data_IF_520944493237
#
_entry.id   IF_520944493237
#
_cell.length_a   1.000
_cell.length_b   1.000
_cell.length_c   1.000
_cell.angle_alpha   90.00
_cell.angle_beta   90.00
_cell.angle_gamma   90.00
#
_symmetry.space_group_name_H-M   'P 1'
#
loop_
_entity.id
_entity.type
_entity.pdbx_description
1 polymer ?
#
# COMPACT_ATOMS: atom_id res chain seq x y z
N UNK A 1 24.40 83.92 17.65
CA UNK A 1 24.91 82.55 17.72
C UNK A 1 24.34 81.86 18.94
N UNK A 2 24.37 82.25 20.01
CA UNK A 2 23.92 81.55 20.97
C UNK A 2 22.05 81.38 20.91
N UNK A 3 21.43 82.25 20.69
CA UNK A 3 19.98 82.28 20.29
C UNK A 3 19.94 80.97 19.39
N UNK A 4 20.25 80.78 18.31
CA UNK A 4 19.98 79.77 17.60
C UNK A 4 20.48 78.22 17.54
N UNK A 5 21.66 78.06 18.65
CA UNK A 5 22.01 77.17 19.59
C UNK A 5 20.66 76.43 20.49
N UNK A 6 20.13 77.56 21.46
CA UNK A 6 19.14 77.22 22.25
C UNK A 6 18.07 76.33 21.25
N UNK A 7 17.53 77.29 20.18
CA UNK A 7 16.64 76.90 19.50
C UNK A 7 16.75 75.58 18.94
N UNK A 8 17.63 75.15 18.30
CA UNK A 8 18.19 74.30 17.86
C UNK A 8 17.95 73.02 18.86
N UNK A 9 18.35 73.31 20.19
CA UNK A 9 18.83 72.60 21.58
C UNK A 9 17.29 72.13 21.69
N UNK A 10 16.42 73.28 21.73
CA UNK A 10 15.13 72.98 22.04
C UNK A 10 14.11 72.08 21.18
N UNK A 11 14.24 72.33 19.61
CA UNK A 11 13.65 71.57 18.81
C UNK A 11 14.04 69.97 19.04
N UNK A 12 15.87 69.94 18.78
CA UNK A 12 16.27 68.35 19.17
C UNK A 12 15.55 67.68 20.73
N UNK A 13 15.30 68.09 21.94
CA UNK A 13 14.72 67.78 22.68
C UNK A 13 13.33 67.09 22.09
N UNK A 14 12.49 68.26 21.96
CA UNK A 14 11.42 68.21 21.13
C UNK A 14 11.15 66.92 20.12
N UNK A 15 11.99 66.64 19.50
CA UNK A 15 11.57 65.70 18.50
C UNK A 15 12.41 64.41 19.10
N UNK A 16 13.08 64.40 20.28
CA UNK A 16 13.71 63.56 21.31
C UNK A 16 12.13 62.67 22.07
N UNK A 17 11.52 63.52 22.12
CA UNK A 17 10.45 63.32 23.27
C UNK A 17 9.45 62.86 22.02
N UNK A 18 9.07 63.57 21.26
CA UNK A 18 8.28 63.00 20.05
C UNK A 18 8.31 61.60 19.70
N UNK A 19 9.85 61.08 19.17
CA UNK A 19 9.98 60.24 18.66
C UNK A 19 10.14 58.72 20.24
N UNK A 20 10.70 59.22 20.95
CA UNK A 20 10.16 58.10 22.60
C UNK A 20 8.46 58.46 22.73
N UNK A 21 7.61 59.49 22.20
CA UNK A 21 6.16 59.18 22.77
C UNK A 21 6.16 58.10 21.39
N UNK A 22 6.64 58.20 19.98
CA UNK A 22 6.03 57.21 19.27
C UNK A 22 6.43 56.07 19.48
N UNK A 23 7.88 55.55 19.88
CA UNK A 23 8.28 54.24 20.00
C UNK A 23 7.21 53.84 21.41
N UNK A 24 6.44 54.53 22.14
CA UNK A 24 6.17 53.68 23.11
C UNK A 24 4.31 53.71 22.74
N UNK A 25 3.96 54.47 21.73
CA UNK A 25 3.12 53.86 20.74
C UNK A 25 3.24 52.96 19.83
N UNK A 26 4.28 52.69 19.68
CA UNK A 26 4.99 51.09 18.75
C UNK A 26 4.76 50.18 19.74
N UNK A 27 4.49 50.01 20.82
CA UNK A 27 4.06 49.01 21.60
C UNK A 27 2.61 48.70 21.11
N UNK A 28 2.79 47.86 19.96
CA UNK A 28 2.05 47.00 19.46
C UNK A 28 0.97 46.58 20.29
N UNK A 29 -0.36 46.92 20.00
CA UNK A 29 -1.54 46.53 20.50
C UNK A 29 -1.91 45.22 20.28
N UNK A 30 -2.10 44.21 21.91
CA UNK A 30 -2.28 42.92 21.70
C UNK A 30 -3.27 42.55 20.83
N UNK A 31 -4.11 43.45 20.23
CA UNK A 31 -5.13 43.62 19.47
C UNK A 31 -4.56 43.31 17.90
N UNK A 32 -3.91 44.33 17.69
CA UNK A 32 -2.77 44.41 16.64
C UNK A 32 -2.21 42.94 16.06
N UNK A 33 -1.40 42.31 16.88
CA UNK A 33 -0.80 41.19 16.97
C UNK A 33 -1.76 39.81 16.77
N UNK A 34 -2.66 39.56 17.29
CA UNK A 34 -3.59 38.81 17.55
C UNK A 34 -4.58 39.22 15.74
N UNK A 35 -5.22 40.40 15.80
CA UNK A 35 -5.59 40.73 14.32
C UNK A 35 -4.63 40.03 12.76
N UNK A 36 -3.20 40.61 13.03
CA UNK A 36 -2.62 40.28 12.23
C UNK A 36 -2.50 38.65 11.90
N UNK A 37 -2.40 37.83 12.99
CA UNK A 37 -2.26 36.44 13.18
C UNK A 37 -3.61 35.88 12.39
N UNK A 38 -4.77 36.48 12.96
CA UNK A 38 -6.63 36.55 12.65
C UNK A 38 -5.73 36.43 11.21
N UNK A 39 -5.60 37.38 10.37
CA UNK A 39 -5.72 37.39 9.14
C UNK A 39 -5.03 36.58 8.52
N UNK A 40 -3.46 36.19 8.69
CA UNK A 40 -3.06 35.48 8.40
C UNK A 40 -3.57 33.70 7.82
N UNK A 41 -3.80 33.33 9.22
CA UNK A 41 -5.13 32.23 9.89
C UNK A 41 -6.04 31.93 8.45
N UNK A 42 -6.68 33.26 8.63
CA UNK A 42 -7.80 32.82 7.98
C UNK A 42 -7.94 33.12 5.99
N UNK A 43 -6.19 33.89 5.85
CA UNK A 43 -5.49 33.69 4.53
C UNK A 43 -5.05 32.17 4.29
N UNK A 44 -4.86 31.89 4.90
CA UNK A 44 -4.43 30.19 5.02
C UNK A 44 -5.10 29.07 4.98
N UNK A 45 -6.50 29.64 5.85
CA UNK A 45 -7.88 28.90 5.82
C UNK A 45 -8.62 28.78 4.59
N UNK A 46 -8.55 30.10 3.82
CA UNK A 46 -9.31 30.29 2.51
C UNK A 46 -8.49 30.05 1.61
N UNK A 47 -6.87 29.78 1.03
CA UNK A 47 -6.68 29.16 0.34
C UNK A 47 -6.51 27.71 0.40
N UNK A 48 -6.80 26.86 1.75
CA UNK A 48 -7.16 25.13 1.80
C UNK A 48 -8.16 25.12 1.61
N UNK A 49 -9.13 25.75 1.51
CA UNK A 49 -10.20 25.78 1.57
C UNK A 49 -11.24 26.02 0.08
N UNK A 50 -9.80 26.68 -0.38
CA UNK A 50 -9.73 26.84 -2.49
C UNK A 50 -9.40 25.63 -3.22
N UNK A 51 -8.39 25.17 -2.15
CA UNK A 51 -7.76 23.97 -2.59
C UNK A 51 -8.37 22.92 -2.70
N UNK A 52 -9.54 22.47 -1.21
CA UNK A 52 -10.20 21.21 -0.73
C UNK A 52 -11.87 21.46 -1.72
N UNK A 53 -12.21 22.61 -2.18
CA UNK A 53 -13.19 23.00 -2.88
C UNK A 53 -12.67 22.82 -4.96
N UNK A 54 -11.69 22.79 -4.79
CA UNK A 54 -10.80 22.32 -6.04
C UNK A 54 -10.82 20.58 -6.31
N UNK A 55 -10.39 20.04 -5.09
CA UNK A 55 -10.61 18.63 -5.03
C UNK A 55 -12.02 17.87 -5.32
N UNK A 56 -12.73 18.83 -4.02
CA UNK A 56 -14.26 18.09 -3.86
C UNK A 56 -14.89 18.60 -5.32
N UNK A 57 -14.77 19.93 -6.16
CA UNK A 57 -15.22 19.86 -7.61
C UNK A 57 -14.52 18.51 -8.17
N UNK A 58 -13.70 17.97 -8.46
CA UNK A 58 -12.91 17.24 -9.04
C UNK A 58 -13.55 15.98 -8.96
N UNK A 59 -13.52 15.59 -7.29
CA UNK A 59 -14.41 14.26 -7.18
C UNK A 59 -15.57 13.99 -7.10
N UNK A 60 -16.62 15.51 -7.28
CA UNK A 60 -17.59 15.59 -7.80
C UNK A 60 -18.02 15.15 -9.47
N UNK A 61 -17.42 15.28 -9.83
CA UNK A 61 -16.86 15.04 -11.62
C UNK A 61 -16.82 14.04 -11.73
N UNK A 62 -15.73 13.36 -10.81
CA UNK A 62 -15.79 12.03 -10.55
C UNK A 62 -16.81 11.31 -10.74
N UNK A 63 -17.09 11.54 -9.93
CA UNK A 63 -18.73 10.78 -9.37
C UNK A 63 -19.64 10.66 -10.15
N UNK A 64 -19.88 11.99 -10.88
CA UNK A 64 -20.85 12.40 -12.09
C UNK A 64 -20.63 11.87 -13.08
N UNK A 65 -19.52 11.21 -13.53
CA UNK A 65 -18.76 10.19 -14.64
C UNK A 65 -18.96 9.00 -14.37
N UNK A 66 -18.70 8.47 -12.96
CA UNK A 66 -19.08 7.26 -12.77
C UNK A 66 -20.96 6.46 -12.68
N UNK A 67 -21.18 7.60 -11.89
CA UNK A 67 -22.73 7.74 -12.20
C UNK A 67 -23.72 7.82 -13.62
N UNK A 68 -23.03 7.94 -14.09
CA UNK A 68 -23.43 7.98 -15.91
C UNK A 68 -23.26 6.55 -16.90
N UNK A 69 -22.22 5.84 -15.72
CA UNK A 69 -21.47 4.54 -16.17
C UNK A 69 -22.40 4.08 -15.26
N UNK A 70 -22.73 4.01 -14.20
CA UNK A 70 -23.84 3.10 -13.29
C UNK A 70 -24.91 3.33 -13.12
N UNK A 71 -25.77 3.90 -14.12
CA UNK A 71 -27.13 4.08 -14.36
C UNK A 71 -27.42 2.49 -15.50
N UNK A 72 -28.33 1.59 -15.24
CA UNK A 72 -28.21 0.25 -15.75
C UNK A 72 -28.46 0.28 -16.82
N UNK A 73 -28.06 0.24 -18.33
CA UNK A 73 -28.17 -1.08 -19.19
C UNK A 73 -28.67 -2.22 -18.10
N UNK A 74 -29.32 -3.22 -18.21
CA UNK A 74 -29.55 -3.91 -17.44
C UNK A 74 -29.24 -5.66 -18.26
N UNK A 75 -27.99 -5.67 -18.21
CA UNK A 75 -27.39 -6.95 -18.15
C UNK A 75 -27.37 -7.98 -17.35
N UNK A 76 -28.36 -8.73 -17.43
CA UNK A 76 -28.00 -9.93 -16.95
C UNK A 76 -27.06 -10.53 -17.17
N UNK A 77 -26.16 -10.72 -16.16
CA UNK A 77 -25.17 -11.29 -15.92
C UNK A 77 -25.61 -12.80 -15.34
N UNK A 78 -26.15 -13.77 -16.40
CA UNK A 78 -25.60 -15.23 -16.10
C UNK A 78 -24.54 -15.89 -16.11
N UNK A 79 -24.29 -15.85 -14.87
CA UNK A 79 -22.96 -16.66 -14.44
C UNK A 79 -23.55 -18.02 -15.15
N UNK A 80 -23.13 -18.50 -16.59
CA UNK A 80 -23.27 -20.13 -16.70
C UNK A 80 -22.38 -20.61 -15.56
N UNK A 81 -23.24 -21.55 -14.54
CA UNK A 81 -22.19 -22.11 -13.39
C UNK A 81 -21.53 -23.84 -13.93
N UNK A 82 -21.37 -23.37 -15.44
CA UNK A 82 -20.28 -24.48 -15.87
C UNK A 82 -19.07 -23.84 -16.74
N UNK A 83 -18.58 -23.14 -15.87
CA UNK A 83 -17.24 -23.49 -15.84
C UNK A 83 -16.42 -24.36 -15.15
N UNK A 84 -16.74 -25.55 -16.13
CA UNK A 84 -15.56 -26.33 -15.95
C UNK A 84 -14.41 -26.33 -15.79
N UNK A 85 -14.35 -26.80 -14.58
CA UNK A 85 -12.72 -27.33 -13.89
C UNK A 85 -12.29 -28.17 -14.96
N UNK A 86 -11.74 -27.37 -15.85
CA UNK A 86 -10.72 -27.84 -17.02
C UNK A 86 -9.55 -27.94 -16.35
N UNK A 87 -9.01 -29.04 -15.74
CA UNK A 87 -7.92 -29.52 -15.60
C UNK A 87 -6.57 -29.14 -16.20
N UNK A 88 -6.17 -28.33 -15.75
CA UNK A 88 -5.01 -27.59 -16.52
C UNK A 88 -4.09 -28.70 -15.88
N UNK A 89 -3.61 -29.12 -16.69
CA UNK A 89 -2.47 -30.47 -16.83
C UNK A 89 -1.22 -29.87 -16.00
N UNK A 90 -1.35 -30.64 -14.72
CA UNK A 90 -0.15 -30.54 -13.88
C UNK A 90 1.59 -30.30 -14.85
N UNK A 91 1.65 -29.85 -15.40
CA UNK A 91 2.90 -29.45 -16.44
C UNK A 91 4.08 -29.76 -15.63
N UNK A 92 5.33 -30.62 -15.62
CA UNK A 92 6.71 -30.37 -15.03
C UNK A 92 6.92 -28.68 -14.93
N UNK A 93 7.55 -28.73 -13.74
CA UNK A 93 8.45 -27.30 -13.73
C UNK A 93 8.82 -27.29 -15.47
N UNK A 94 8.96 -26.17 -15.98
CA UNK A 94 9.92 -25.68 -17.22
C UNK A 94 11.10 -26.03 -16.98
N UNK A 95 11.33 -26.79 -17.95
CA UNK A 95 12.72 -27.53 -17.93
C UNK A 95 14.30 -26.62 -17.52
N UNK A 96 14.14 -25.59 -17.52
CA UNK A 96 15.05 -24.62 -17.16
C UNK A 96 14.81 -24.20 -15.37
N UNK A 97 13.93 -25.11 -14.95
CA UNK A 97 13.43 -24.67 -13.57
C UNK A 97 14.56 -26.34 -13.13
N UNK A 98 15.08 -26.38 -11.92
CA UNK A 98 16.09 -27.64 -11.03
C UNK A 98 15.24 -26.71 -9.93
N UNK A 99 14.99 -27.65 -8.57
CA UNK A 99 15.49 -27.01 -7.70
C UNK A 99 16.20 -26.46 -7.20
N UNK A 100 17.63 -26.70 -7.63
CA UNK A 100 19.10 -25.71 -7.27
C UNK A 100 19.24 -24.58 -7.95
N UNK A 101 18.38 -24.43 -8.94
CA UNK A 101 18.07 -22.87 -9.79
C UNK A 101 17.08 -22.04 -8.83
N UNK A 102 15.99 -22.90 -8.66
CA UNK A 102 15.10 -21.82 -7.75
C UNK A 102 15.68 -21.56 -6.35
N UNK A 103 16.25 -22.14 -5.89
CA UNK A 103 16.71 -21.69 -4.67
C UNK A 103 17.82 -20.62 -4.98
N UNK A 104 18.77 -20.79 -5.92
CA UNK A 104 19.80 -19.62 -6.30
C UNK A 104 18.72 -18.30 -6.71
N UNK A 105 18.14 -18.45 -7.58
CA UNK A 105 17.14 -17.25 -8.15
C UNK A 105 16.33 -16.75 -6.75
N UNK A 106 15.91 -17.49 -5.83
CA UNK A 106 14.90 -16.78 -4.63
C UNK A 106 16.07 -15.94 -3.81
N UNK A 107 17.07 -16.64 -3.69
CA UNK A 107 17.45 -15.94 -2.87
C UNK A 107 18.94 -14.74 -3.47
N UNK A 108 18.98 -15.19 -5.03
CA UNK A 108 19.15 -13.60 -5.50
C UNK A 108 18.33 -12.60 -5.33
N UNK A 109 16.71 -12.89 -5.73
CA UNK A 109 15.96 -11.93 -5.40
C UNK A 109 15.54 -11.57 -3.55
N UNK A 110 15.63 -12.49 -2.76
CA UNK A 110 16.03 -11.68 -1.34
C UNK A 110 17.33 -11.23 -0.76
N UNK A 111 18.35 -11.77 -1.57
CA UNK A 111 19.49 -9.91 -1.46
C UNK A 111 19.27 -8.84 -2.07
N UNK A 112 18.20 -8.76 -3.13
CA UNK A 112 17.73 -7.78 -3.21
C UNK A 112 16.53 -6.65 -2.58
N UNK A 113 16.29 -7.35 -1.32
CA UNK A 113 15.16 -6.79 -0.81
C UNK A 113 15.70 -5.53 -0.10
N UNK A 114 16.51 -5.30 0.70
CA UNK A 114 17.20 -4.04 1.43
C UNK A 114 17.61 -2.55 0.27
N UNK A 115 17.71 -3.45 -0.82
CA UNK A 115 17.86 -1.95 -1.58
C UNK A 115 16.98 -1.26 -2.46
N UNK A 116 16.00 -3.04 -2.41
CA UNK A 116 14.72 -2.11 -3.16
C UNK A 116 13.77 -1.34 -2.43
N UNK A 117 13.59 -1.97 -0.72
CA UNK A 117 12.98 -1.22 0.37
C UNK A 117 13.93 0.18 0.16
N UNK A 118 14.82 0.05 0.35
CA UNK A 118 15.57 1.75 0.62
C UNK A 118 15.01 2.48 -0.48
N UNK A 119 15.13 1.88 -1.95
CA UNK A 119 14.82 2.34 -3.11
C UNK A 119 13.45 3.20 -3.29
N UNK A 120 12.33 2.37 -2.47
CA UNK A 120 11.19 2.26 -2.73
C UNK A 120 10.55 3.29 -1.38
N UNK A 121 11.70 4.18 -0.40
CA UNK A 121 11.45 4.68 0.59
C UNK A 121 10.83 3.51 1.80
N UNK A 122 10.87 2.51 2.20
CA UNK A 122 10.04 1.59 2.75
C UNK A 122 10.72 0.91 4.26
N UNK A 123 12.22 1.42 4.04
CA UNK A 123 12.77 1.38 5.65
C UNK A 123 13.29 2.63 6.03
N UNK A 124 12.44 4.04 5.56
CA UNK A 124 12.00 4.54 6.64
C UNK A 124 11.39 5.33 6.96
N UNK A 125 10.12 4.72 6.85
CA UNK A 125 8.64 5.10 6.90
C UNK A 125 8.06 4.41 8.63
N UNK A 126 7.81 5.47 9.48
CA UNK A 126 7.56 5.18 10.69
C UNK A 126 5.40 5.06 10.68
N UNK A 127 4.94 5.50 9.78
CA UNK A 127 3.62 5.31 9.55
C UNK A 127 2.75 4.47 8.59
N UNK A 128 1.62 4.05 8.45
CA UNK A 128 1.12 3.47 7.33
C UNK A 128 1.25 4.38 6.08
N UNK A 129 1.67 3.72 5.14
CA UNK A 129 1.82 4.60 3.75
C UNK A 129 1.75 3.50 2.13
N UNK A 130 1.02 4.17 1.70
CA UNK A 130 1.04 3.34 0.21
C UNK A 130 1.52 4.48 -1.17
N UNK A 131 1.66 3.71 -1.84
CA UNK A 131 2.42 4.19 -3.36
C UNK A 131 1.82 3.44 -4.43
N UNK A 132 1.20 3.76 -5.09
CA UNK A 132 1.43 3.21 -6.46
C UNK A 132 1.58 4.30 -7.58
N UNK A 133 2.52 3.31 -8.67
CA UNK A 133 3.64 4.09 -9.54
C UNK A 133 2.88 3.01 -11.20
N UNK A 134 2.30 3.79 -11.79
CA UNK A 134 2.58 3.24 -13.57
C UNK A 134 3.04 3.89 -14.35
N UNK A 135 3.92 3.13 -15.30
CA UNK A 135 4.73 3.62 -16.38
C UNK A 135 5.10 2.89 -17.43
N UNK A 136 5.17 2.98 -18.46
CA UNK A 136 5.27 2.38 -19.55
C UNK A 136 7.72 2.11 -19.32
N UNK A 137 7.36 1.46 -19.75
CA UNK A 137 8.64 0.48 -19.92
C UNK A 137 9.61 1.29 -21.83
N UNK A 138 9.90 1.91 -21.96
CA UNK A 138 10.12 2.75 -22.70
C UNK A 138 11.06 1.63 -23.78
N UNK A 139 11.44 0.87 -23.07
CA UNK A 139 12.74 -0.34 -23.93
C UNK A 139 11.49 -1.50 -24.62
N UNK A 140 10.81 -1.96 -23.61
CA UNK A 140 9.80 -3.58 -23.95
C UNK A 140 8.73 -2.69 -24.61
N UNK A 141 7.85 -1.79 -24.00
CA UNK A 141 6.72 -1.03 -24.51
C UNK A 141 5.55 -1.63 -23.24
N UNK A 142 5.97 -2.06 -22.54
CA UNK A 142 5.62 -2.73 -21.01
C UNK A 142 5.18 -1.86 -20.41
N UNK A 143 3.73 -2.25 -19.51
CA UNK A 143 3.38 -1.41 -18.53
C UNK A 143 3.88 -1.85 -17.70
N UNK A 144 4.23 -1.24 -16.27
CA UNK A 144 4.82 -1.58 -15.13
C UNK A 144 4.43 -1.16 -13.91
N UNK A 145 3.85 -1.87 -13.33
CA UNK A 145 2.94 -1.27 -12.00
C UNK A 145 3.99 -1.75 -11.06
N UNK A 146 4.23 -0.53 -10.12
CA UNK A 146 5.03 -0.51 -9.17
C UNK A 146 4.43 -0.29 -7.83
N UNK A 147 4.52 -0.94 -6.77
CA UNK A 147 3.31 -0.71 -5.65
C UNK A 147 4.39 -1.56 -4.71
N UNK A 148 4.06 -0.21 -3.49
CA UNK A 148 5.24 0.07 -2.53
C UNK A 148 4.08 0.35 -1.19
N UNK A 149 4.11 -0.06 -0.53
CA UNK A 149 3.09 -0.21 0.83
C UNK A 149 4.09 -0.47 2.15
N UNK A 150 4.03 0.43 3.21
CA UNK A 150 4.38 -0.53 4.85
C UNK A 150 2.90 0.21 5.01
N UNK A 151 2.66 -0.87 6.25
CA UNK A 151 2.11 -0.51 7.56
C UNK A 151 1.78 -0.99 8.73
N UNK A 152 1.63 -0.65 9.34
CA UNK A 152 1.61 -0.45 11.18
C UNK A 152 0.83 -1.57 11.34
N UNK A 153 0.57 -2.60 11.92
CA UNK A 153 -0.31 -3.75 12.07
C UNK A 153 -0.72 -3.80 13.87
N UNK A 154 -1.39 -3.41 14.21
CA UNK A 154 -1.62 -3.56 15.77
C UNK A 154 -2.00 -4.41 16.45
N UNK A 155 -0.82 -5.45 15.87
CA UNK A 155 -1.01 -7.25 16.72
C UNK A 155 0.24 -7.91 16.92
N UNK A 156 0.38 -8.53 17.88
CA UNK A 156 1.75 -9.66 18.00
C UNK A 156 2.43 -9.98 16.52
N UNK A 157 3.50 -9.86 16.70
CA UNK A 157 4.33 -10.00 15.54
C UNK A 157 4.28 -11.87 15.28
N UNK A 158 4.10 -12.67 16.52
CA UNK A 158 3.49 -13.74 16.09
C UNK A 158 2.84 -14.13 15.25
N UNK A 159 1.16 -13.85 15.75
CA UNK A 159 0.10 -14.09 15.20
C UNK A 159 0.13 -12.98 14.21
N UNK A 160 0.75 -12.12 13.21
CA UNK A 160 0.50 -11.62 12.06
C UNK A 160 1.34 -12.51 11.39
N UNK A 161 2.43 -12.85 11.85
CA UNK A 161 3.48 -14.25 10.91
C UNK A 161 3.09 -14.97 10.52
N UNK A 162 1.87 -16.04 11.55
CA UNK A 162 0.85 -17.07 11.23
C UNK A 162 0.24 -16.68 10.37
N UNK A 163 -0.75 -15.82 10.89
CA UNK A 163 -1.63 -15.08 9.98
C UNK A 163 -0.92 -14.98 8.22
N UNK A 164 -0.07 -14.41 7.70
CA UNK A 164 0.40 -14.14 6.97
C UNK A 164 1.04 -15.67 6.34
N UNK A 165 1.77 -16.95 7.17
CA UNK A 165 1.73 -17.92 6.58
C UNK A 165 0.49 -18.53 6.40
N UNK A 166 -0.59 -18.25 6.81
CA UNK A 166 -2.22 -18.92 5.88
C UNK A 166 -2.47 -18.50 4.89
N UNK A 167 -2.12 -17.22 4.66
CA UNK A 167 -2.39 -16.17 3.60
C UNK A 167 -1.70 -16.77 2.18
N UNK A 168 0.18 -16.71 2.47
CA UNK A 168 0.87 -17.33 1.86
C UNK A 168 1.25 -18.74 1.30
N UNK A 169 0.83 -19.42 2.70
CA UNK A 169 1.05 -21.24 2.28
C UNK A 169 -0.76 -21.62 2.33
N UNK A 170 -1.72 -21.41 1.71
CA UNK A 170 -2.59 -22.02 2.12
C UNK A 170 -2.87 -23.47 1.97
N UNK A 171 -3.31 -24.36 2.84
CA UNK A 171 -3.73 -25.35 2.36
C UNK A 171 -4.67 -25.63 1.34
N UNK A 172 -5.57 -24.87 1.24
CA UNK A 172 -6.26 -25.45 0.61
C UNK A 172 -6.77 -23.49 -1.07
N UNK A 173 -6.81 -23.99 -2.21
CA UNK A 173 -7.07 -23.04 -2.91
C UNK A 173 -7.94 -21.86 -2.47
N UNK A 174 -7.12 -20.89 -2.53
CA UNK A 174 -7.81 -19.72 -1.93
C UNK A 174 -8.24 -18.64 -2.72
N UNK A 175 -9.75 -18.52 -3.02
CA UNK A 175 -10.69 -17.36 -3.82
C UNK A 175 -10.96 -16.17 -2.95
N UNK A 176 -10.87 -15.22 -4.20
CA UNK A 176 -11.50 -14.21 -3.89
C UNK A 176 -12.28 -13.71 -4.92
N UNK A 177 -12.91 -12.61 -5.51
CA UNK A 177 -14.21 -12.55 -6.21
C UNK A 177 -13.39 -12.39 -7.75
N UNK A 178 -12.69 -12.01 -7.86
CA UNK A 178 -11.48 -11.75 -9.01
C UNK A 178 -10.26 -12.74 -9.10
N UNK A 179 -9.78 -13.36 -8.17
CA UNK A 179 -8.73 -13.85 -8.02
C UNK A 179 -8.49 -15.41 -7.68
N UNK A 180 -7.35 -16.16 -7.66
CA UNK A 180 -7.56 -17.51 -7.02
C UNK A 180 -5.86 -17.50 -6.76
N UNK A 181 -5.16 -18.04 -5.79
CA UNK A 181 -4.16 -18.52 -5.43
C UNK A 181 -4.53 -20.17 -5.15
N UNK A 182 -3.49 -21.42 -6.00
CA UNK A 182 -3.40 -22.04 -5.46
C UNK A 182 -1.67 -22.87 -5.20
N UNK A 183 -1.43 -23.45 -4.07
CA UNK A 183 -0.23 -24.17 -3.79
C UNK A 183 -0.07 -25.49 -4.68
N UNK A 184 0.57 -25.29 -5.79
CA UNK A 184 0.65 -26.62 -6.42
C UNK A 184 2.11 -27.78 -6.15
N UNK A 185 2.82 -26.72 -6.06
CA UNK A 185 4.23 -28.00 -4.98
C UNK A 185 5.00 -27.47 -3.98
N UNK A 186 4.88 -28.19 -2.74
CA UNK A 186 5.97 -27.66 -2.27
C UNK A 186 7.14 -28.58 -2.11
N UNK A 187 8.40 -27.30 -2.34
CA UNK A 187 9.52 -27.88 -2.98
C UNK A 187 10.32 -28.17 -1.39
N UNK A 188 10.16 -27.37 -0.44
CA UNK A 188 10.85 -27.22 0.74
C UNK A 188 9.59 -26.97 1.83
N UNK A 189 10.53 -26.85 2.94
CA UNK A 189 9.32 -26.21 3.98
C UNK A 189 9.19 -24.87 4.15
N UNK A 190 10.29 -23.95 3.27
CA UNK A 190 10.13 -22.54 3.10
C UNK A 190 10.04 -22.03 1.13
N UNK A 191 9.74 -23.23 0.76
CA UNK A 191 9.83 -22.72 -0.79
C UNK A 191 8.55 -23.28 -1.24
N UNK A 192 8.02 -22.68 -2.03
CA UNK A 192 6.70 -23.34 -2.60
C UNK A 192 6.37 -22.84 -4.17
N UNK A 193 5.88 -23.89 -5.22
CA UNK A 193 5.69 -23.47 -6.03
C UNK A 193 4.11 -22.90 -6.42
N UNK A 194 3.34 -21.92 -6.98
CA UNK A 194 1.82 -22.11 -7.15
C UNK A 194 1.08 -21.30 -8.31
N UNK A 195 0.20 -21.51 -8.36
CA UNK A 195 -0.70 -20.93 -9.64
C UNK A 195 -1.23 -19.78 -9.38
N UNK A 196 -1.64 -18.52 -10.02
CA UNK A 196 -1.87 -17.44 -9.80
C UNK A 196 -2.82 -17.29 -10.94
N UNK A 197 -4.46 -17.06 -10.38
CA UNK A 197 -5.41 -16.76 -11.40
C UNK A 197 -6.02 -15.54 -11.38
N UNK A 198 -6.01 -14.34 -12.05
CA UNK A 198 -6.78 -13.05 -11.97
C UNK A 198 -7.56 -12.54 -13.14
N UNK A 199 -9.17 -12.95 -13.04
CA UNK A 199 -9.92 -12.26 -13.82
C UNK A 199 -10.26 -10.83 -14.11
N UNK A 200 -10.08 -10.22 -15.46
CA UNK A 200 -10.82 -9.02 -15.56
C UNK A 200 -11.04 -8.92 -16.40
N UNK A 201 -12.36 -7.73 -16.70
CA UNK A 201 -13.19 -7.90 -17.78
C UNK A 201 -13.29 -9.21 -18.78
N UNK A 202 -13.56 -10.58 -17.81
CA UNK A 202 -13.95 -11.44 -18.62
C UNK A 202 -12.47 -11.65 -19.40
N UNK A 203 -11.67 -11.66 -18.89
CA UNK A 203 -9.96 -11.81 -19.71
C UNK A 203 -9.69 -12.70 -18.36
N UNK A 204 -8.80 -13.66 -18.35
CA UNK A 204 -8.22 -14.46 -17.37
C UNK A 204 -6.52 -14.03 -17.74
N UNK A 205 -5.96 -14.00 -16.21
CA UNK A 205 -4.48 -13.45 -16.69
C UNK A 205 -3.55 -14.71 -15.80
N UNK A 206 -2.89 -15.71 -16.26
CA UNK A 206 -2.44 -16.57 -14.95
C UNK A 206 -1.02 -16.62 -15.07
N UNK A 207 -0.49 -16.53 -14.15
CA UNK A 207 1.19 -17.22 -13.76
C UNK A 207 1.59 -18.14 -13.11
N UNK A 208 2.33 -18.53 -13.28
CA UNK A 208 3.03 -19.83 -11.95
C UNK A 208 4.24 -18.99 -11.57
N UNK A 209 4.26 -19.30 -10.36
CA UNK A 209 5.24 -18.68 -9.38
C UNK A 209 6.28 -19.51 -8.43
N UNK A 210 7.13 -19.12 -8.49
CA UNK A 210 7.66 -19.60 -7.11
C UNK A 210 8.25 -18.59 -5.72
N UNK A 211 7.93 -18.87 -4.93
CA UNK A 211 7.94 -18.43 -3.32
C UNK A 211 8.66 -18.54 -2.82
N UNK A 212 9.56 -18.17 -1.79
CA UNK A 212 10.35 -18.40 -0.56
C UNK A 212 9.83 -17.24 0.47
N UNK A 213 9.74 -18.16 1.66
CA UNK A 213 9.28 -17.58 3.25
C UNK A 213 11.11 -17.96 3.65
N UNK A 214 11.49 -17.26 4.66
CA UNK A 214 12.75 -16.97 5.20
C UNK A 214 12.48 -16.18 6.82
N UNK A 215 12.16 -16.98 7.88
CA UNK A 215 12.16 -16.34 9.28
C UNK A 215 13.76 -16.15 9.50
N UNK A 216 13.89 -14.92 10.13
CA UNK A 216 14.81 -14.36 10.07
C UNK A 216 15.27 -13.57 11.44
N UNK A 217 16.22 -13.24 12.55
CA UNK A 217 16.51 -12.89 14.20
C UNK A 217 15.04 -11.66 14.20
N UNK A 218 15.29 -11.29 13.54
CA UNK A 218 14.12 -10.16 13.51
C UNK A 218 12.88 -9.30 12.68
N UNK A 219 12.59 -10.26 11.54
CA UNK A 219 11.64 -10.36 10.69
C UNK A 219 11.50 -11.65 9.72
N UNK A 220 10.26 -11.92 9.22
CA UNK A 220 10.03 -12.72 8.40
C UNK A 220 10.11 -12.16 6.73
N UNK A 221 10.48 -12.87 6.00
CA UNK A 221 10.54 -12.62 4.66
C UNK A 221 9.77 -13.15 3.54
N UNK A 222 9.24 -12.71 2.77
CA UNK A 222 8.13 -13.61 1.57
C UNK A 222 8.94 -12.73 0.51
N UNK A 223 9.68 -13.46 -0.25
CA UNK A 223 9.96 -12.99 -1.81
C UNK A 223 9.35 -13.80 -3.30
N UNK A 224 8.55 -13.81 -3.83
CA UNK A 224 7.85 -14.34 -4.79
C UNK A 224 8.32 -13.46 -6.49
N UNK A 225 8.30 -14.71 -6.96
CA UNK A 225 8.63 -14.14 -8.61
C UNK A 225 7.89 -15.21 -9.59
N UNK A 226 7.46 -14.66 -11.00
CA UNK A 226 7.01 -15.76 -11.87
C UNK A 226 8.11 -16.50 -12.63
N UNK A 227 7.50 -17.68 -12.91
CA UNK A 227 8.50 -18.61 -12.75
C UNK A 227 8.01 -19.39 -14.50
N UNK A 228 6.69 -18.51 -15.04
CA UNK A 228 6.52 -19.53 -15.95
C UNK A 228 4.76 -18.52 -16.30
N UNK A 229 4.64 -17.93 -17.30
CA UNK A 229 3.33 -17.24 -17.73
C UNK A 229 3.36 -18.04 -18.91
N UNK A 230 1.72 -18.36 -18.93
CA UNK A 230 1.00 -19.46 -20.11
C UNK A 230 0.84 -18.78 -21.41
N UNK A 231 1.18 -19.76 -22.19
CA UNK A 231 1.40 -19.14 -23.33
C UNK A 231 -0.10 -18.50 -24.18
N UNK A 232 -1.26 -19.61 -23.70
CA UNK A 232 -2.77 -19.89 -23.82
C UNK A 232 -3.23 -18.60 -23.10
N UNK A 233 -3.13 -18.24 -22.17
CA UNK A 233 -3.49 -16.60 -21.39
C UNK A 233 -2.74 -15.64 -21.91
N UNK A 234 -3.11 -14.15 -21.49
CA UNK A 234 -2.65 -12.92 -21.37
C UNK A 234 -1.38 -13.25 -20.20
N UNK A 235 -0.01 -13.31 -21.06
CA UNK A 235 0.78 -13.46 -19.43
C UNK A 235 1.30 -12.25 -19.12
N UNK A 236 1.26 -12.55 -17.78
CA UNK A 236 1.86 -11.24 -17.40
C UNK A 236 2.87 -12.00 -15.95
N UNK A 237 4.11 -10.82 -15.79
CA UNK A 237 4.96 -11.17 -14.50
C UNK A 237 5.03 -9.66 -13.32
N UNK A 238 5.27 -11.11 -12.77
CA UNK A 238 5.28 -10.57 -10.98
C UNK A 238 6.31 -10.74 -10.30
N UNK A 239 6.93 -9.55 -9.40
CA UNK A 239 8.06 -9.94 -8.08
C UNK A 239 7.39 -9.20 -7.27
N UNK A 240 7.36 -9.87 -6.19
CA UNK A 240 7.06 -9.43 -4.70
C UNK A 240 7.94 -9.44 -3.81
N UNK A 241 8.01 -8.77 -2.81
CA UNK A 241 8.75 -8.81 -2.04
C UNK A 241 8.06 -8.24 -0.71
N UNK A 242 7.96 -8.80 0.33
CA UNK A 242 7.41 -8.49 1.49
C UNK A 242 8.37 -8.96 3.03
N UNK A 243 8.32 -8.08 4.03
CA UNK A 243 8.41 -8.20 4.87
C UNK A 243 7.63 -8.00 6.28
N UNK A 244 7.40 -8.79 7.13
CA UNK A 244 6.91 -8.58 8.47
C UNK A 244 8.37 -7.92 9.75
N UNK A 245 8.35 -6.93 9.97
CA UNK A 245 9.78 -6.74 11.15
C UNK A 245 8.63 -6.65 12.35
N UNK A 246 9.63 -7.22 13.48
CA UNK A 246 8.94 -6.54 15.09
C UNK A 246 9.16 -5.37 15.02
N UNK A 247 8.04 -4.74 15.50
CA UNK A 247 8.34 -3.03 16.37
C UNK A 247 8.26 -3.03 17.98
N UNK A 248 7.11 -4.17 18.53
CA UNK A 248 6.38 -3.74 19.94
C UNK A 248 5.68 -5.29 20.00
N UNK A 249 5.91 -5.66 21.86
CA UNK A 249 5.10 -6.43 21.98
C UNK A 249 3.22 -6.75 20.85
N UNK A 250 2.43 -5.37 20.77
CA UNK A 250 1.24 -5.16 20.58
C UNK A 250 1.48 -4.73 18.93
N UNK A 251 2.63 -4.41 18.06
CA UNK A 251 2.70 -4.13 16.62
C UNK A 251 3.85 -4.49 16.11
N UNK A 252 3.79 -4.27 14.72
CA UNK A 252 4.95 -4.71 13.66
C UNK A 252 4.56 -4.07 12.70
N UNK A 253 5.62 -3.86 11.88
CA UNK A 253 5.34 -3.14 10.27
C UNK A 253 5.50 -4.37 9.01
N UNK A 254 4.60 -4.41 8.64
CA UNK A 254 4.06 -5.31 6.98
C UNK A 254 4.82 -4.22 6.34
N UNK A 255 5.73 -4.75 5.32
CA UNK A 255 6.38 -3.97 4.13
C UNK A 255 6.16 -4.42 2.96
N UNK A 256 5.89 -4.40 1.74
CA UNK A 256 5.36 -4.95 0.20
C UNK A 256 6.00 -3.89 -0.36
N UNK A 257 6.61 -4.58 -1.59
CA UNK A 257 7.21 -3.94 -2.66
C UNK A 257 6.99 -5.08 -3.95
N UNK A 258 5.91 -4.66 -4.64
CA UNK A 258 5.37 -5.23 -5.92
C UNK A 258 5.40 -4.97 -7.39
N UNK A 259 5.86 -5.16 -8.04
CA UNK A 259 5.98 -5.37 -9.96
C UNK A 259 5.53 -5.98 -10.09
N UNK A 260 4.76 -5.16 -11.67
CA UNK A 260 3.55 -6.18 -11.83
C UNK A 260 4.18 -5.86 -13.51
N UNK A 261 4.41 -6.71 -14.58
CA UNK A 261 4.65 -6.54 -15.99
C UNK A 261 3.89 -7.06 -16.79
N UNK A 262 3.11 -6.10 -17.37
CA UNK A 262 2.18 -6.35 -18.54
C UNK A 262 2.42 -5.97 -20.01
N UNK A 263 2.44 -7.02 -21.02
CA UNK A 263 2.84 -7.23 -22.12
C UNK A 263 1.80 -6.22 -23.20
N UNK A 264 2.19 -5.10 -23.60
CA UNK A 264 0.96 -4.56 -24.58
C UNK A 264 1.29 -5.07 -25.84
N UNK A 265 1.91 -6.26 -26.41
CA UNK A 265 1.94 -7.06 -27.31
C UNK A 265 0.66 -6.59 -28.03
N UNK A 266 -0.55 -7.25 -27.32
CA UNK A 266 -1.99 -7.29 -28.06
C UNK A 266 -2.45 -5.87 -27.57
N UNK A 267 -3.05 -4.74 -27.88
CA UNK A 267 -3.42 -3.28 -27.50
C UNK A 267 -4.90 -3.68 -26.31
N UNK A 268 -4.64 -3.87 -24.98
CA UNK A 268 -5.36 -4.11 -23.98
C UNK A 268 -6.37 -2.45 -24.13
N UNK A 269 -7.66 -2.70 -24.36
CA UNK A 269 -8.23 -1.49 -24.24
C UNK A 269 -7.83 -0.58 -23.13
N UNK A 270 -7.62 0.56 -23.10
CA UNK A 270 -7.35 1.64 -21.69
C UNK A 270 -8.35 1.03 -20.77
N UNK A 271 -9.46 0.88 -20.69
CA UNK A 271 -10.36 0.11 -20.15
C UNK A 271 -9.62 -1.15 -18.81
N UNK A 272 -9.80 -1.63 -19.97
CA UNK A 272 -8.87 -2.93 -19.20
C UNK A 272 -7.67 -3.25 -18.68
N UNK A 273 -6.40 -1.76 -18.64
CA UNK A 273 -5.84 -1.44 -18.50
C UNK A 273 -6.48 -0.80 -16.81
N UNK A 274 -6.89 0.26 -16.94
CA UNK A 274 -7.58 0.64 -15.92
C UNK A 274 -8.25 -0.35 -15.01
N UNK A 275 -9.18 -1.24 -15.08
CA UNK A 275 -9.96 -2.11 -14.44
C UNK A 275 -8.17 -3.21 -13.89
N UNK A 276 -7.42 -3.77 -14.62
CA UNK A 276 -6.50 -4.23 -14.32
C UNK A 276 -5.83 -3.88 -12.90
N UNK A 277 -5.14 -2.91 -12.91
CA UNK A 277 -4.40 -1.33 -12.32
C UNK A 277 -5.19 -1.65 -10.94
N UNK A 278 -6.52 -1.16 -10.92
CA UNK A 278 -7.30 -0.79 -9.95
C UNK A 278 -7.74 -2.17 -9.41
N UNK A 279 -7.33 -3.34 -9.79
CA UNK A 279 -8.00 -4.66 -9.09
C UNK A 279 -6.44 -4.73 -8.78
N UNK A 280 -5.55 -5.03 -9.30
CA UNK A 280 -3.75 -5.16 -8.20
C UNK A 280 -3.50 -4.41 -6.78
N UNK A 281 -4.12 -2.96 -7.82
CA UNK A 281 -4.27 -1.95 -6.53
C UNK A 281 -5.10 -2.57 -5.42
N UNK A 282 -6.53 -2.91 -5.68
CA UNK A 282 -7.67 -3.67 -4.08
C UNK A 282 -6.90 -5.09 -3.90
N UNK A 283 -6.15 -5.71 -4.40
CA UNK A 283 -5.95 -6.96 -4.01
C UNK A 283 -4.56 -6.97 -2.61
N UNK A 284 -4.44 -5.74 -2.35
CA UNK A 284 -3.38 -5.46 -1.07
C UNK A 284 -4.09 -5.22 0.13
N UNK A 285 -6.18 -4.61 -0.38
CA UNK A 285 -6.83 -3.82 0.84
C UNK A 285 -7.58 -5.59 0.84
N UNK A 286 -7.64 -6.63 0.40
CA UNK A 286 -7.96 -7.74 0.68
C UNK A 286 -6.73 -8.41 1.50
N UNK A 287 -5.59 -8.48 1.51
CA UNK A 287 -4.64 -8.93 2.61
C UNK A 287 -4.47 -8.46 3.50
N UNK A 288 -4.39 -6.90 3.57
CA UNK A 288 -5.08 -6.48 4.97
C UNK A 288 -6.43 -6.53 5.67
N UNK A 289 -7.13 -7.02 5.13
CA UNK A 289 -8.51 -7.33 5.67
C UNK A 289 -8.94 -8.62 5.95
N UNK A 290 -7.87 -9.78 5.20
CA UNK A 290 -7.48 -11.18 5.19
C UNK A 290 -6.10 -11.01 7.10
N UNK A 291 -5.54 -10.09 7.10
CA UNK A 291 -4.70 -9.84 8.06
C UNK A 291 -5.66 -9.80 9.02
N UNK A 292 -6.54 -8.74 9.02
CA UNK A 292 -7.13 -8.07 10.39
C UNK A 292 -8.34 -9.20 10.92
N UNK A 293 -9.13 -10.10 9.40
CA UNK A 293 -9.76 -11.05 9.76
C UNK A 293 -9.45 -11.94 10.84
N UNK A 294 -7.45 -12.36 10.05
CA UNK A 294 -7.10 -13.55 11.03
C UNK A 294 -6.82 -13.25 12.74
N UNK A 295 -6.61 -11.88 12.60
CA UNK A 295 -5.97 -11.22 13.77
C UNK A 295 -7.09 -11.29 14.62
N UNK A 296 -8.49 -11.09 14.19
CA UNK A 296 -9.20 -11.03 15.18
C UNK A 296 -10.02 -12.14 15.45
N UNK A 297 -9.87 -13.03 14.33
CA UNK A 297 -10.19 -14.47 14.59
C UNK A 297 -9.26 -15.35 16.33
N UNK A 298 -8.15 -15.07 15.81
CA UNK A 298 -6.80 -15.05 17.11
C UNK A 298 -7.16 -14.81 18.39
N UNK A 299 -7.86 -13.35 18.23
CA UNK A 299 -7.92 -12.93 19.51
C UNK A 299 -9.44 -13.38 19.94
N UNK A 300 -10.27 -13.81 19.13
CA UNK A 300 -11.53 -14.14 19.82
C UNK A 300 -11.33 -15.80 20.35
N UNK A 301 -10.38 -16.61 19.47
CA UNK A 301 -9.85 -17.69 20.31
C UNK A 301 -9.08 -17.80 21.38
N UNK A 302 -8.51 -17.17 21.92
CA UNK A 302 -7.56 -16.61 23.35
C UNK A 302 -7.88 -15.88 24.07
N UNK A 303 -9.53 -15.40 23.88
CA UNK A 303 -10.36 -14.93 25.04
C UNK A 303 -11.48 -15.95 25.06
N UNK A 304 -12.02 -16.96 24.36
CA UNK A 304 -12.26 -17.66 24.49
C UNK A 304 -11.83 -19.31 25.62
N UNK A 305 -10.66 -19.22 24.97
CA UNK A 305 -9.40 -20.42 25.62
C UNK A 305 -9.75 -19.44 27.33
N UNK A 306 -9.12 -18.40 27.32
CA UNK A 306 -9.63 -17.71 28.85
C UNK A 306 -10.97 -17.50 29.37
N UNK A 307 -11.90 -18.02 28.57
CA UNK A 307 -12.93 -17.75 29.28
C UNK A 307 -12.74 -19.82 30.01
N UNK A 308 -12.60 -20.72 29.02
CA UNK A 308 -12.46 -21.61 29.38
C UNK A 308 -11.69 -22.19 30.60
N UNK A 309 -10.48 -21.34 30.62
CA UNK A 309 -9.57 -21.24 31.77
C UNK A 309 -9.99 -20.60 33.41
N UNK A 310 -10.82 -19.49 33.05
CA UNK A 310 -11.91 -18.89 34.00
C UNK A 310 -13.23 -19.61 34.62
N UNK A 311 -13.43 -20.54 33.74
CA UNK A 311 -14.73 -21.53 34.33
C UNK A 311 -14.15 -22.84 35.35
N UNK A 312 -12.12 -23.22 34.89
CA UNK A 312 -11.59 -24.13 35.58
C UNK A 312 -10.94 -23.65 36.97
N UNK A 313 -11.06 -22.60 37.20
CA UNK A 313 -10.18 -21.47 38.56
C UNK A 313 -11.43 -21.40 39.28
N UNK A 314 -12.87 -21.63 39.15
CA UNK A 314 -13.75 -21.39 40.62
C UNK A 314 -14.46 -22.23 40.92
N UNK A 315 -14.08 -23.75 40.83
CA UNK A 315 -14.63 -25.12 41.07
C UNK A 315 -13.37 -25.90 41.47
N UNK A 316 -12.85 -25.34 42.84
CA UNK A 316 -12.04 -26.45 43.34
C UNK A 316 -11.49 -25.24 44.68
#
# INVERSE_FOLDING_TARGET
MDALRRQQYALTMELETLEYARKLRSSKSVWEGFARRQALERQAAVFENAQLKKVLQHHADVLSRLRAVVEPATMSCRMDDDLVLAHVTRGPLPRNWSNSTLHERLDAQKALLPSIFRKHGLDCQQDSWKQIVSRVDTATGDIVLEISTCLVVHAGFADVGDAMSCIYTPKQPLHVENRSIEILEIVDASSHIGEHVHCVASETFRRRFARKCSALHDRIVFVEQTIEADHGDRPYTETKYEALEYLRRDRCHWKMFRCVRLPVRDMLCVDLQQELMASFAASMDNVIDALESVVQSLARTITRDNHHVRWLLYEG
#
